data_IF_827873385074
#
_entry.id   IF_827873385074
#
_cell.length_a   1.000
_cell.length_b   1.000
_cell.length_c   1.000
_cell.angle_alpha   90.00
_cell.angle_beta   90.00
_cell.angle_gamma   90.00
#
_symmetry.space_group_name_H-M   'P 1'
#
loop_
_entity.id
_entity.type
_entity.pdbx_description
1 polymer ?
#
# COMPACT_ATOMS: atom_id res chain seq x y z
N UNK A 1 60.32 2.71 20.77
CA UNK A 1 59.66 3.97 20.23
C UNK A 1 58.30 4.03 19.89
N UNK A 2 57.65 4.99 20.82
CA UNK A 2 56.36 4.86 21.07
C UNK A 2 56.16 5.93 20.23
N UNK A 3 54.49 6.06 19.66
CA UNK A 3 54.07 6.84 18.12
C UNK A 3 53.62 8.30 18.99
N UNK A 4 54.04 8.96 19.12
CA UNK A 4 53.27 10.91 19.45
C UNK A 4 51.89 10.70 19.09
N UNK A 5 51.14 10.55 20.07
CA UNK A 5 49.81 11.14 19.70
C UNK A 5 49.72 12.87 19.57
N UNK A 6 49.55 13.52 18.21
CA UNK A 6 49.43 14.74 17.75
C UNK A 6 48.05 15.19 18.69
N UNK A 7 48.59 16.21 19.13
CA UNK A 7 46.97 17.69 20.13
C UNK A 7 46.86 17.76 18.72
N UNK A 8 44.96 17.35 18.56
CA UNK A 8 43.86 18.35 17.68
C UNK A 8 43.52 19.74 17.78
N UNK A 9 44.39 20.67 16.98
CA UNK A 9 43.76 22.04 17.25
C UNK A 9 42.47 22.19 17.48
N UNK A 10 41.65 22.72 18.20
CA UNK A 10 40.18 22.92 17.86
C UNK A 10 40.36 24.49 16.78
N UNK A 11 39.53 24.15 15.92
CA UNK A 11 39.36 25.49 15.05
C UNK A 11 37.71 25.74 15.05
N UNK A 12 37.78 26.73 16.32
CA UNK A 12 36.32 26.85 16.24
C UNK A 12 36.55 28.70 15.78
N UNK A 13 35.83 29.08 14.81
CA UNK A 13 36.43 30.57 14.59
C UNK A 13 34.90 31.30 14.53
N UNK A 14 35.19 32.45 15.98
CA UNK A 14 33.91 32.97 16.22
C UNK A 14 33.22 33.96 15.11
N UNK A 15 31.98 33.56 14.64
CA UNK A 15 31.09 34.54 13.69
C UNK A 15 30.65 35.95 13.86
N UNK A 16 31.74 36.40 13.71
CA UNK A 16 31.42 37.78 13.45
C UNK A 16 29.80 38.60 12.70
N UNK A 17 29.03 38.63 13.27
CA UNK A 17 27.65 39.37 12.94
C UNK A 17 28.10 40.98 12.68
N UNK A 18 28.01 40.59 11.20
CA UNK A 18 27.76 42.50 10.38
C UNK A 18 26.41 43.14 11.21
N UNK A 19 27.10 44.30 11.49
CA UNK A 19 25.63 45.02 12.08
C UNK A 19 25.10 45.48 10.56
N UNK A 20 23.94 45.56 9.98
CA UNK A 20 23.34 45.59 9.30
C UNK A 20 22.38 46.79 9.88
N UNK A 21 22.26 48.40 9.19
CA UNK A 21 21.82 49.70 9.61
C UNK A 21 21.02 49.85 8.27
N UNK A 22 19.72 50.24 8.59
CA UNK A 22 18.56 51.10 8.50
C UNK A 22 18.20 50.92 6.58
N UNK A 23 17.13 51.03 6.41
CA UNK A 23 15.76 51.66 7.21
C UNK A 23 14.15 51.21 6.30
N UNK A 24 13.40 52.17 6.62
CA UNK A 24 11.75 52.08 7.21
C UNK A 24 11.17 51.66 6.12
N UNK A 25 9.53 51.65 6.40
CA UNK A 25 8.44 51.69 5.78
C UNK A 25 7.65 49.80 5.31
N UNK A 26 6.30 49.61 5.94
CA UNK A 26 5.25 50.38 6.78
C UNK A 26 4.53 49.39 6.85
N UNK A 27 3.29 49.39 7.98
CA UNK A 27 1.74 49.09 7.81
C UNK A 27 1.68 47.70 9.15
N UNK A 28 1.66 47.75 10.15
CA UNK A 28 0.39 47.15 10.97
C UNK A 28 -0.60 46.30 10.72
N UNK A 29 -0.49 45.44 11.54
CA UNK A 29 -1.15 44.90 12.67
C UNK A 29 -0.61 43.78 13.47
N UNK A 30 -1.20 44.06 14.82
CA UNK A 30 -0.77 44.21 16.19
C UNK A 30 -0.32 42.47 16.89
N UNK A 31 0.61 42.24 17.30
CA UNK A 31 -0.03 41.23 17.89
C UNK A 31 1.43 41.12 18.85
N UNK A 32 1.33 41.12 19.93
CA UNK A 32 1.89 41.72 21.83
C UNK A 32 3.29 40.87 21.61
N UNK A 33 4.22 41.40 21.21
CA UNK A 33 5.77 40.91 21.41
C UNK A 33 6.24 41.15 23.12
N UNK A 34 5.83 40.57 24.20
CA UNK A 34 6.69 40.17 25.19
C UNK A 34 8.30 40.01 25.05
N UNK A 35 8.75 41.41 25.45
CA UNK A 35 9.96 41.06 25.66
C UNK A 35 10.69 40.10 26.29
N UNK A 36 11.25 39.57 25.12
CA UNK A 36 12.30 38.28 25.91
C UNK A 36 13.50 38.98 26.58
N UNK A 37 13.66 39.15 27.84
CA UNK A 37 14.70 40.06 28.26
C UNK A 37 16.13 39.02 27.98
N UNK A 38 16.54 39.09 27.34
CA UNK A 38 18.08 38.07 27.44
C UNK A 38 18.70 38.23 28.80
N UNK A 39 18.96 37.37 29.76
CA UNK A 39 18.85 37.38 30.99
C UNK A 39 21.17 36.58 30.55
N UNK A 40 21.53 37.62 30.32
CA UNK A 40 23.18 37.34 30.34
C UNK A 40 23.05 36.28 31.48
N UNK A 41 23.62 34.97 31.41
CA UNK A 41 24.36 34.11 32.33
C UNK A 41 25.67 34.15 32.80
N UNK A 42 26.16 35.33 32.78
CA UNK A 42 27.55 35.93 33.21
C UNK A 42 27.56 36.95 33.97
N UNK A 43 26.33 37.87 34.31
CA UNK A 43 26.31 38.63 35.51
C UNK A 43 26.16 37.82 36.86
N UNK A 44 27.00 38.07 37.47
CA UNK A 44 27.32 37.11 38.71
C UNK A 44 26.57 38.16 39.97
N UNK A 45 25.17 38.62 39.94
CA UNK A 45 24.35 38.93 41.27
C UNK A 45 24.30 37.56 42.04
N UNK A 46 24.57 38.20 43.07
CA UNK A 46 24.15 37.46 44.62
C UNK A 46 22.95 36.76 44.18
N UNK A 47 22.67 35.48 43.58
CA UNK A 47 21.40 35.15 43.74
C UNK A 47 21.48 34.51 45.26
N UNK A 48 20.13 34.67 45.67
CA UNK A 48 20.18 34.09 47.16
C UNK A 48 20.49 32.84 47.07
N UNK A 49 20.54 32.22 47.94
CA UNK A 49 20.31 31.02 48.28
C UNK A 49 19.87 29.54 47.91
N UNK A 50 20.27 29.09 46.94
CA UNK A 50 20.03 27.35 46.46
C UNK A 50 19.20 27.20 45.88
N UNK A 51 18.89 27.59 44.61
CA UNK A 51 17.49 27.90 43.97
C UNK A 51 16.93 26.36 44.26
N UNK A 52 17.66 25.28 44.08
CA UNK A 52 17.12 23.93 44.15
C UNK A 52 17.46 23.20 45.77
N UNK A 53 17.34 23.56 46.90
CA UNK A 53 17.68 23.22 47.73
C UNK A 53 16.24 23.23 48.70
N UNK A 54 15.25 23.16 48.29
CA UNK A 54 13.94 22.43 48.42
C UNK A 54 13.68 21.42 47.39
N UNK A 55 13.94 20.81 46.35
CA UNK A 55 13.77 19.99 45.12
C UNK A 55 14.63 18.94 46.09
N UNK A 56 13.71 18.23 46.76
CA UNK A 56 14.10 16.66 47.08
C UNK A 56 13.65 15.90 45.83
N UNK A 57 14.88 15.29 44.56
CA UNK A 57 15.07 14.28 44.00
C UNK A 57 15.63 13.18 44.68
N UNK A 58 14.77 12.12 44.85
CA UNK A 58 14.60 10.86 45.41
C UNK A 58 15.23 9.80 44.21
N UNK A 59 16.24 8.97 44.17
CA UNK A 59 16.86 8.38 43.31
C UNK A 59 15.46 7.18 42.72
N UNK A 60 14.46 7.19 43.92
CA UNK A 60 13.50 6.17 43.30
C UNK A 60 12.53 6.92 42.58
N UNK A 61 12.34 7.95 42.56
CA UNK A 61 11.49 9.15 41.73
C UNK A 61 11.96 8.92 40.09
N UNK A 62 13.18 9.20 40.45
CA UNK A 62 13.90 9.11 38.85
C UNK A 62 13.90 8.01 38.33
N UNK A 63 13.66 6.35 38.81
CA UNK A 63 13.51 5.60 38.47
C UNK A 63 12.36 4.90 37.95
N UNK A 64 10.99 5.90 38.45
CA UNK A 64 9.59 5.52 37.68
C UNK A 64 9.45 6.22 36.68
N UNK A 65 10.05 7.24 36.13
CA UNK A 65 9.95 8.37 35.33
C UNK A 65 10.71 7.00 34.02
N UNK A 66 10.14 6.23 33.33
CA UNK A 66 10.79 5.67 32.10
C UNK A 66 9.96 6.17 31.30
N UNK A 67 10.46 6.86 30.61
CA UNK A 67 10.26 7.08 29.10
C UNK A 67 9.45 6.15 28.14
N UNK A 68 8.40 6.38 27.79
CA UNK A 68 7.88 5.31 26.80
C UNK A 68 9.07 4.64 25.67
N UNK A 69 9.35 3.52 26.17
CA UNK A 69 10.27 2.37 25.26
C UNK A 69 10.26 2.84 23.42
N UNK A 70 9.21 3.70 22.73
CA UNK A 70 9.46 3.93 21.46
C UNK A 70 10.62 5.65 21.72
N UNK A 71 11.10 6.41 22.62
CA UNK A 71 11.94 6.77 22.59
C UNK A 71 13.38 6.76 23.40
N UNK A 72 13.14 5.70 24.41
CA UNK A 72 14.20 5.44 25.04
C UNK A 72 15.48 4.57 24.55
N UNK A 73 14.89 3.91 23.34
CA UNK A 73 15.77 3.39 22.57
C UNK A 73 15.22 3.37 21.22
N UNK A 74 15.69 3.58 19.96
CA UNK A 74 15.32 3.23 19.01
C UNK A 74 15.39 1.63 18.59
N UNK A 75 14.10 0.85 19.13
CA UNK A 75 14.10 -0.40 19.06
C UNK A 75 14.31 -1.54 17.74
N UNK A 76 14.51 -0.33 16.49
CA UNK A 76 14.36 -0.49 15.46
C UNK A 76 15.94 -1.29 15.06
N UNK A 77 16.59 -0.64 15.45
CA UNK A 77 17.83 -0.49 14.71
C UNK A 77 19.16 -1.00 16.20
N UNK A 78 18.90 -1.46 17.20
CA UNK A 78 19.93 -2.14 18.03
C UNK A 78 19.15 -3.88 18.26
N UNK A 79 18.01 -3.91 18.17
CA UNK A 79 16.88 -5.27 18.48
C UNK A 79 17.06 -5.93 16.67
N UNK A 80 16.66 -4.96 15.95
CA UNK A 80 16.63 -5.69 14.72
C UNK A 80 17.55 -6.06 14.01
N UNK A 81 18.84 -6.01 14.15
CA UNK A 81 19.83 -6.66 13.14
C UNK A 81 20.78 -7.56 14.39
N UNK A 82 20.22 -7.35 15.86
CA UNK A 82 20.31 -8.87 16.57
C UNK A 82 20.40 -9.92 16.18
N UNK A 83 21.67 -10.57 16.14
CA UNK A 83 21.74 -11.77 15.68
C UNK A 83 21.71 -12.44 14.04
N UNK A 84 21.59 -11.20 13.26
CA UNK A 84 21.50 -11.15 11.85
C UNK A 84 22.66 -11.02 11.25
N UNK A 85 23.77 -11.92 10.87
CA UNK A 85 25.25 -11.27 10.18
C UNK A 85 24.91 -11.06 8.75
N UNK A 86 24.41 -9.29 8.53
CA UNK A 86 24.40 -8.34 7.45
C UNK A 86 25.50 -7.77 7.25
N UNK A 87 25.90 -7.55 6.28
CA UNK A 87 26.68 -6.59 6.08
C UNK A 87 26.59 -5.10 6.20
N UNK A 88 27.94 -4.02 7.05
CA UNK A 88 27.54 -3.32 7.42
C UNK A 88 26.88 -2.33 6.44
N UNK A 89 27.09 -2.41 5.11
CA UNK A 89 26.35 -1.36 4.03
C UNK A 89 24.63 -1.63 4.13
N UNK A 90 24.43 -3.12 4.19
CA UNK A 90 22.81 -3.10 4.40
C UNK A 90 22.36 -2.81 5.70
N UNK A 91 22.95 -2.97 6.59
CA UNK A 91 22.71 -2.37 7.86
C UNK A 91 22.35 -0.80 8.09
N UNK A 92 22.84 -0.19 7.38
CA UNK A 92 22.78 1.46 6.97
C UNK A 92 21.92 1.89 6.01
N UNK A 93 21.33 0.58 4.63
CA UNK A 93 20.71 1.34 3.82
C UNK A 93 19.11 0.82 4.36
N UNK A 94 19.00 -0.43 5.02
CA UNK A 94 18.11 -0.32 6.36
C UNK A 94 17.71 0.48 6.88
N UNK A 95 18.33 1.21 7.53
CA UNK A 95 18.22 2.02 8.68
C UNK A 95 17.58 3.23 8.36
N UNK A 96 18.47 3.73 6.88
CA UNK A 96 18.02 4.95 6.24
C UNK A 96 16.56 4.36 5.56
N UNK A 97 16.35 3.51 5.05
CA UNK A 97 14.91 3.43 4.61
C UNK A 97 14.12 3.68 6.03
N UNK A 98 14.55 2.52 6.59
CA UNK A 98 13.49 3.04 8.03
C UNK A 98 13.19 4.04 8.63
N UNK A 99 14.48 5.09 8.32
CA UNK A 99 14.16 6.21 8.67
C UNK A 99 13.23 7.40 7.23
N UNK A 100 13.53 7.00 6.23
CA UNK A 100 12.94 7.89 5.50
C UNK A 100 11.27 7.23 5.45
N UNK A 101 10.81 5.88 5.67
CA UNK A 101 9.57 5.60 5.78
C UNK A 101 8.99 6.09 6.93
N UNK A 102 9.71 6.62 8.07
CA UNK A 102 8.97 6.73 9.64
C UNK A 102 8.74 8.68 9.13
N UNK A 103 9.88 8.84 8.52
CA UNK A 103 9.41 10.31 7.77
C UNK A 103 8.09 10.28 7.33
N UNK A 104 8.17 9.92 6.33
CA UNK A 104 6.55 9.54 5.24
C UNK A 104 5.42 9.57 6.28
N UNK A 105 5.71 8.74 6.30
CA UNK A 105 4.64 8.20 7.68
C UNK A 105 4.19 9.31 8.64
N UNK A 106 4.59 9.89 9.04
CA UNK A 106 4.41 11.13 9.88
C UNK A 106 3.52 12.34 8.90
N UNK A 107 4.69 12.67 8.08
CA UNK A 107 4.54 13.74 6.61
C UNK A 107 3.14 12.83 5.97
N UNK A 108 2.71 12.10 5.70
CA UNK A 108 1.06 11.46 5.05
C UNK A 108 0.08 11.18 6.05
N UNK A 109 0.46 11.22 7.83
CA UNK A 109 -0.31 11.63 9.03
C UNK A 109 -0.36 12.83 8.85
N UNK A 110 0.06 13.82 9.05
CA UNK A 110 0.05 15.35 9.32
C UNK A 110 -1.06 15.41 8.12
N UNK A 111 -0.42 15.95 6.82
CA UNK A 111 -1.33 15.40 5.43
C UNK A 111 -2.74 15.62 5.60
N UNK A 112 -3.18 14.10 5.98
CA UNK A 112 -4.16 13.65 6.00
C UNK A 112 -4.93 14.29 7.36
N UNK A 113 -4.35 14.62 8.53
CA UNK A 113 -5.13 15.30 9.39
C UNK A 113 -5.76 17.08 9.05
N UNK A 114 -4.96 17.62 8.22
CA UNK A 114 -5.17 18.51 7.52
C UNK A 114 -6.08 18.49 6.74
N UNK A 115 -6.68 17.32 5.85
CA UNK A 115 -7.53 17.41 4.97
C UNK A 115 -8.69 16.89 5.71
N UNK A 116 -8.77 15.85 6.83
CA UNK A 116 -9.59 15.61 7.35
C UNK A 116 -10.52 17.05 8.09
N UNK A 117 -9.63 18.08 8.36
CA UNK A 117 -10.19 19.03 8.84
C UNK A 117 -10.55 20.56 7.72
N UNK A 118 -10.34 19.76 7.06
CA UNK A 118 -10.45 20.73 5.73
C UNK A 118 -12.07 20.26 5.09
N UNK A 119 -11.93 19.06 4.99
CA UNK A 119 -13.63 18.33 4.84
C UNK A 119 -14.48 18.72 5.80
N UNK A 120 -14.02 18.41 7.13
CA UNK A 120 -15.09 18.80 8.18
C UNK A 120 -15.65 19.98 8.08
N UNK A 121 -15.15 21.46 7.55
CA UNK A 121 -15.08 22.25 7.28
C UNK A 121 -16.17 22.83 6.48
N UNK A 122 -16.33 21.78 5.38
CA UNK A 122 -16.95 22.13 3.98
C UNK A 122 -18.53 22.08 4.88
N UNK A 123 -19.54 22.48 4.85
CA UNK A 123 -20.47 22.84 5.95
C UNK A 123 -22.03 21.88 4.46
N UNK A 124 -21.85 22.19 3.30
CA UNK A 124 -23.00 21.75 2.46
C UNK A 124 -22.55 19.91 2.05
N UNK A 125 -21.72 19.14 2.08
CA UNK A 125 -21.27 18.15 1.78
C UNK A 125 -20.26 17.38 2.84
N UNK A 126 -20.41 17.69 4.28
CA UNK A 126 -19.52 16.76 4.73
C UNK A 126 -18.33 16.12 4.39
N UNK A 127 -18.04 15.35 5.35
CA UNK A 127 -16.80 14.45 5.25
C UNK A 127 -16.73 13.05 4.42
N UNK A 128 -16.42 13.52 2.85
CA UNK A 128 -16.77 12.35 1.74
C UNK A 128 -16.01 11.19 2.08
N UNK A 129 -15.06 11.01 3.11
CA UNK A 129 -13.93 10.08 3.09
C UNK A 129 -14.26 8.23 3.04
N UNK A 130 -15.51 8.17 4.01
CA UNK A 130 -16.09 6.92 4.01
C UNK A 130 -16.52 6.21 2.66
N UNK A 131 -17.07 7.01 1.81
CA UNK A 131 -17.78 7.08 0.61
C UNK A 131 -16.54 6.41 -0.90
N UNK A 132 -15.77 7.33 -0.60
CA UNK A 132 -14.63 7.14 -1.28
C UNK A 132 -13.68 5.76 -1.25
N UNK A 133 -13.24 5.62 0.62
CA UNK A 133 -12.63 4.08 1.11
C UNK A 133 -13.79 2.94 1.18
N UNK A 134 -14.89 2.99 0.60
CA UNK A 134 -15.99 1.89 0.28
C UNK A 134 -15.93 1.72 -1.16
N UNK A 135 -15.40 2.51 -1.58
CA UNK A 135 -15.48 1.83 -3.17
C UNK A 135 -13.86 1.33 -3.47
N UNK A 136 -14.36 0.27 -4.48
CA UNK A 136 -13.19 -0.81 -5.16
C UNK A 136 -12.01 0.58 -5.88
N UNK A 137 -10.78 -0.24 -5.54
CA UNK A 137 -9.37 0.48 -6.13
C UNK A 137 -9.43 0.50 -7.98
N UNK A 138 -9.03 1.25 -8.73
CA UNK A 138 -9.16 0.77 -10.16
C UNK A 138 -8.28 -0.17 -10.58
N UNK A 139 -7.48 -0.49 -9.45
CA UNK A 139 -6.49 -1.94 -9.65
C UNK A 139 -7.37 -3.12 -9.63
N UNK A 140 -8.19 -3.09 -8.37
CA UNK A 140 -8.94 -4.41 -8.15
C UNK A 140 -10.31 -4.07 -8.98
N UNK A 141 -10.74 -3.19 -9.82
CA UNK A 141 -11.80 -3.19 -10.76
C UNK A 141 -11.17 -3.84 -12.33
N UNK A 142 -10.20 -3.71 -12.81
CA UNK A 142 -9.00 -4.12 -13.42
C UNK A 142 -8.79 -5.50 -13.97
N UNK A 143 -8.51 -5.93 -12.19
CA UNK A 143 -8.38 -7.13 -11.99
C UNK A 143 -9.59 -7.88 -12.00
N UNK A 144 -10.63 -7.52 -11.33
CA UNK A 144 -11.94 -8.55 -11.43
C UNK A 144 -12.32 -8.60 -13.44
N UNK A 145 -12.08 -7.59 -13.87
CA UNK A 145 -12.35 -7.28 -15.51
C UNK A 145 -11.60 -8.34 -16.24
N UNK A 146 -10.48 -8.57 -15.37
CA UNK A 146 -9.58 -9.58 -16.30
C UNK A 146 -9.39 -11.01 -15.70
N UNK A 147 -10.00 -11.12 -14.24
CA UNK A 147 -10.22 -12.33 -14.08
C UNK A 147 -11.64 -13.20 -14.41
N UNK A 148 -12.76 -12.24 -15.22
CA UNK A 148 -13.99 -12.16 -15.23
C UNK A 148 -13.61 -12.55 -17.39
N UNK A 149 -12.95 -11.81 -17.75
CA UNK A 149 -12.51 -12.15 -18.71
C UNK A 149 -11.44 -13.52 -19.00
N UNK A 150 -10.50 -13.63 -18.18
CA UNK A 150 -9.74 -15.08 -18.03
C UNK A 150 -10.57 -16.15 -17.64
N UNK A 151 -11.60 -16.48 -16.94
CA UNK A 151 -12.56 -17.22 -16.70
C UNK A 151 -13.33 -17.48 -18.01
N UNK A 152 -13.87 -16.57 -18.57
CA UNK A 152 -14.48 -16.78 -20.10
C UNK A 152 -13.84 -17.49 -21.62
N UNK A 153 -12.50 -16.88 -20.97
CA UNK A 153 -11.33 -17.05 -22.35
C UNK A 153 -10.24 -18.23 -22.10
N UNK A 154 -10.64 -19.20 -21.07
CA UNK A 154 -9.78 -20.44 -20.86
C UNK A 154 -9.92 -21.50 -21.40
N UNK A 155 -10.87 -21.26 -22.66
CA UNK A 155 -10.77 -21.61 -23.86
C UNK A 155 -9.73 -21.10 -25.03
N UNK A 156 -8.42 -21.95 -24.65
CA UNK A 156 -7.83 -21.46 -25.78
C UNK A 156 -7.82 -21.04 -26.67
N UNK A 157 -7.95 -20.01 -27.02
CA UNK A 157 -8.28 -19.33 -28.52
C UNK A 157 -7.18 -19.50 -29.71
N UNK A 158 -6.44 -21.09 -29.98
CA UNK A 158 -5.82 -21.47 -30.67
C UNK A 158 -6.50 -20.90 -31.75
N UNK A 159 -5.58 -19.82 -32.26
CA UNK A 159 -6.08 -19.37 -33.95
C UNK A 159 -6.74 -20.82 -35.00
N UNK A 160 -7.72 -20.76 -35.22
CA UNK A 160 -8.44 -21.84 -36.09
C UNK A 160 -7.39 -22.37 -37.59
N UNK A 161 -6.74 -23.26 -36.95
CA UNK A 161 -5.49 -24.15 -38.17
C UNK A 161 -6.77 -24.85 -39.37
N UNK A 162 -6.31 -24.71 -40.36
CA UNK A 162 -7.07 -25.74 -41.54
C UNK A 162 -6.85 -26.52 -41.20
N UNK A 163 -5.75 -27.18 -40.66
CA UNK A 163 -5.72 -28.68 -39.88
C UNK A 163 -5.25 -28.78 -38.17
N UNK A 164 -6.26 -29.78 -37.85
CA UNK A 164 -5.74 -29.76 -35.93
C UNK A 164 -4.75 -30.54 -35.71
N UNK A 165 -4.22 -30.23 -35.14
CA UNK A 165 -2.94 -31.15 -34.67
C UNK A 165 -3.38 -32.57 -34.64
N UNK A 166 -2.20 -33.22 -34.64
CA UNK A 166 -2.74 -35.00 -34.97
C UNK A 166 -3.17 -35.77 -33.69
N UNK A 167 -2.82 -35.05 -32.72
CA UNK A 167 -3.57 -35.49 -31.11
C UNK A 167 -4.79 -35.37 -30.96
N UNK A 168 -5.38 -34.05 -31.57
CA UNK A 168 -6.70 -33.65 -31.23
C UNK A 168 -7.87 -34.57 -32.53
N UNK A 169 -6.77 -34.96 -33.65
CA UNK A 169 -7.62 -35.39 -34.84
C UNK A 169 -7.65 -37.49 -34.26
N UNK A 170 -6.89 -37.68 -33.49
CA UNK A 170 -6.57 -39.12 -32.83
C UNK A 170 -8.13 -39.22 -32.31
N UNK A 171 -8.10 -38.10 -31.01
CA UNK A 171 -8.32 -37.83 -29.82
C UNK A 171 -10.29 -37.90 -30.57
N UNK A 172 -10.67 -37.09 -31.39
CA UNK A 172 -11.76 -36.73 -32.18
C UNK A 172 -11.96 -37.94 -33.14
N UNK A 173 -11.32 -38.63 -33.42
CA UNK A 173 -11.61 -40.10 -34.25
C UNK A 173 -11.76 -41.22 -33.41
N UNK A 174 -11.16 -41.19 -31.77
CA UNK A 174 -11.57 -42.42 -30.84
C UNK A 174 -13.30 -41.92 -30.33
N UNK A 175 -13.38 -40.78 -30.31
CA UNK A 175 -15.22 -40.10 -29.77
C UNK A 175 -15.86 -40.60 -30.96
N UNK A 176 -15.45 -40.23 -32.30
CA UNK A 176 -16.12 -40.82 -33.46
C UNK A 176 -16.71 -42.31 -33.80
N UNK A 177 -15.58 -43.07 -33.18
CA UNK A 177 -15.75 -44.83 -33.11
C UNK A 177 -16.59 -44.86 -32.22
N UNK A 178 -16.24 -44.08 -30.82
CA UNK A 178 -17.41 -44.84 -29.86
C UNK A 178 -18.63 -44.25 -30.14
N UNK A 179 -19.11 -43.05 -30.60
CA UNK A 179 -20.16 -42.39 -31.13
C UNK A 179 -20.81 -43.47 -32.09
N UNK A 180 -20.03 -44.25 -33.18
CA UNK A 180 -20.61 -44.77 -34.37
C UNK A 180 -21.16 -46.46 -33.51
N UNK A 181 -20.22 -47.04 -32.45
CA UNK A 181 -20.61 -47.96 -31.90
C UNK A 181 -21.97 -47.86 -30.82
N UNK A 182 -22.06 -46.72 -30.49
CA UNK A 182 -23.39 -46.58 -29.40
C UNK A 182 -24.52 -46.53 -30.70
N UNK A 183 -24.38 -45.57 -31.72
CA UNK A 183 -25.54 -45.47 -32.83
C UNK A 183 -25.96 -47.06 -33.20
N UNK A 184 -24.68 -47.87 -33.43
CA UNK A 184 -25.45 -49.05 -34.08
C UNK A 184 -25.50 -50.23 -32.71
N UNK A 185 -25.32 -49.78 -31.83
CA UNK A 185 -26.58 -50.85 -30.83
C UNK A 185 -27.87 -49.70 -30.32
N UNK A 186 -28.27 -49.13 -30.79
CA UNK A 186 -29.67 -48.22 -30.66
C UNK A 186 -30.47 -49.27 -31.34
N UNK A 187 -32.07 -49.67 -30.80
CA UNK A 187 -32.17 -50.83 -31.21
C UNK A 187 -33.37 -49.78 -32.80
N UNK A 188 -33.96 -48.59 -32.48
CA UNK A 188 -34.63 -47.89 -33.39
C UNK A 188 -33.65 -47.94 -35.01
N UNK A 189 -31.85 -47.83 -35.05
CA UNK A 189 -31.26 -47.87 -35.87
C UNK A 189 -31.25 -48.80 -36.58
N UNK A 190 -30.83 -49.92 -35.56
CA UNK A 190 -31.29 -51.40 -36.15
C UNK A 190 -32.37 -51.96 -37.41
N UNK A 191 -33.82 -51.04 -36.51
CA UNK A 191 -34.72 -51.61 -37.45
C UNK A 191 -34.58 -51.09 -38.59
N UNK A 192 -34.59 -49.30 -38.77
CA UNK A 192 -34.47 -48.74 -39.61
C UNK A 192 -33.99 -47.63 -39.72
N UNK A 193 -32.38 -47.43 -40.33
CA UNK A 193 -31.29 -46.64 -40.32
C UNK A 193 -31.93 -44.83 -40.16
N UNK A 194 -32.55 -45.33 -41.91
CA UNK A 194 -32.75 -44.03 -42.34
C UNK A 194 -34.13 -43.55 -41.94
N UNK A 195 -34.99 -43.99 -41.48
CA UNK A 195 -35.19 -43.43 -40.29
C UNK A 195 -35.38 -42.65 -39.46
N UNK A 196 -34.38 -43.21 -38.65
CA UNK A 196 -33.83 -43.11 -37.56
C UNK A 196 -32.55 -41.35 -37.93
N UNK A 197 -32.33 -41.63 -38.96
CA UNK A 197 -31.51 -40.21 -39.38
C UNK A 197 -31.97 -38.94 -39.35
N UNK A 198 -33.26 -39.38 -40.23
CA UNK A 198 -34.45 -38.40 -40.89
C UNK A 198 -35.02 -37.58 -39.55
N UNK A 199 -35.31 -38.65 -38.46
CA UNK A 199 -36.14 -37.58 -37.69
C UNK A 199 -34.86 -37.24 -36.84
N UNK A 200 -33.50 -37.64 -36.43
CA UNK A 200 -31.94 -36.89 -36.04
C UNK A 200 -32.33 -35.43 -36.43
N UNK A 201 -31.91 -35.22 -37.77
CA UNK A 201 -31.72 -34.28 -38.59
C UNK A 201 -32.90 -33.25 -38.24
N UNK A 202 -34.45 -33.66 -38.12
CA UNK A 202 -35.31 -32.68 -38.20
C UNK A 202 -35.35 -32.57 -36.79
N UNK A 203 -34.70 -33.05 -35.48
CA UNK A 203 -34.87 -32.56 -34.15
C UNK A 203 -34.03 -31.76 -34.28
N UNK A 204 -32.66 -31.52 -35.12
CA UNK A 204 -31.13 -30.91 -34.72
C UNK A 204 -31.71 -29.44 -35.45
N UNK A 205 -32.19 -29.43 -36.86
CA UNK A 205 -32.75 -28.69 -37.58
C UNK A 205 -33.91 -27.55 -37.03
N UNK A 206 -34.55 -28.09 -35.68
CA UNK A 206 -35.56 -27.78 -35.07
C UNK A 206 -34.56 -27.06 -34.01
N UNK A 207 -33.69 -27.88 -33.16
CA UNK A 207 -32.99 -26.50 -31.97
C UNK A 207 -32.28 -25.45 -32.35
N UNK A 208 -31.71 -26.09 -33.72
CA UNK A 208 -30.89 -25.07 -34.62
C UNK A 208 -31.49 -23.93 -34.97
N UNK A 209 -32.66 -23.68 -35.27
CA UNK A 209 -33.39 -22.88 -36.08
C UNK A 209 -34.76 -22.10 -34.16
N UNK A 210 -34.30 -22.58 -33.30
CA UNK A 210 -35.37 -21.90 -32.52
C UNK A 210 -34.29 -21.20 -31.62
N UNK A 211 -33.85 -19.91 -31.46
CA UNK A 211 -33.06 -18.92 -30.48
C UNK A 211 -33.81 -19.29 -29.25
N UNK A 212 -32.51 -20.01 -28.32
CA UNK A 212 -32.58 -20.16 -26.75
C UNK A 212 -33.35 -19.01 -26.17
N UNK A 213 -34.01 -18.86 -25.94
CA UNK A 213 -35.11 -17.73 -24.87
C UNK A 213 -34.53 -18.11 -23.44
N UNK A 214 -33.42 -18.15 -23.21
CA UNK A 214 -32.85 -18.49 -22.12
C UNK A 214 -32.14 -17.39 -20.95
N UNK A 215 -32.14 -16.20 -21.32
CA UNK A 215 -32.12 -15.00 -20.73
C UNK A 215 -32.70 -13.90 -19.91
N UNK A 216 -34.58 -14.75 -19.91
CA UNK A 216 -35.21 -13.99 -19.43
C UNK A 216 -35.64 -14.00 -18.03
N UNK A 217 -35.28 -14.86 -17.08
CA UNK A 217 -35.59 -14.99 -15.92
C UNK A 217 -34.42 -15.21 -14.85
N UNK A 218 -32.95 -14.32 -14.92
CA UNK A 218 -32.33 -13.35 -13.72
C UNK A 218 -33.00 -11.98 -13.25
N UNK A 219 -33.96 -11.46 -13.02
CA UNK A 219 -34.69 -10.62 -12.96
C UNK A 219 -35.81 -10.28 -12.46
N UNK A 220 -35.97 -11.27 -10.92
CA UNK A 220 -36.80 -10.96 -9.89
C UNK A 220 -36.72 -12.36 -8.18
N UNK A 221 -36.52 -11.64 -7.80
CA UNK A 221 -36.83 -11.69 -6.34
C UNK A 221 -35.81 -11.29 -5.42
#
# INVERSE_FOLDING_TARGET
MGKMKRVKQKLHAAAVRSKIKNSNVGDENGMDVTEVVAVDPTAGGKRGESLFQNVRISSADLSKQKLPDFDAQSTITSRMFKGQNMKKKDKLKIRQEMWTTKIDLIQSAKRKAKESKRKQKTPIVGDLTPIEDALPTLELLMRESSEDSARRNRETTEKPRSIPKEKKRKEQMMKDISLFQQVLQHPVFQENASAAIKEHLKMKLQTEGKPSNVDKTKGKL
#
